data_IF_600572432689
#
_entry.id   IF_600572432689
#
_cell.length_a   1.000
_cell.length_b   1.000
_cell.length_c   1.000
_cell.angle_alpha   90.00
_cell.angle_beta   90.00
_cell.angle_gamma   90.00
#
_symmetry.space_group_name_H-M   'P 1'
#
loop_
_entity.id
_entity.type
_entity.pdbx_description
1 polymer ?
#
# COMPACT_ATOMS: atom_id res chain seq x y z
N UNK A 1 22.41 9.56 6.90
CA UNK A 1 21.11 9.41 7.63
C UNK A 1 19.73 8.93 6.61
N UNK A 2 19.23 8.26 6.21
CA UNK A 2 18.01 8.21 5.04
C UNK A 2 16.76 8.74 5.62
N UNK A 3 16.43 10.12 5.52
CA UNK A 3 15.52 10.17 5.43
C UNK A 3 14.45 9.26 4.51
N UNK A 4 13.99 8.08 5.07
CA UNK A 4 13.14 7.85 4.05
C UNK A 4 11.64 8.65 3.83
N UNK A 5 11.32 9.87 2.59
CA UNK A 5 10.54 10.43 1.97
C UNK A 5 9.57 9.56 2.17
N UNK A 6 8.43 8.45 2.54
CA UNK A 6 7.39 7.92 2.52
C UNK A 6 6.18 8.81 2.95
N UNK A 7 5.78 9.57 1.94
CA UNK A 7 4.34 10.78 2.56
C UNK A 7 3.39 10.06 3.01
N UNK A 8 3.01 9.51 3.90
CA UNK A 8 1.23 9.11 3.87
C UNK A 8 0.27 10.18 3.43
N UNK A 9 -0.37 9.14 2.76
CA UNK A 9 -1.20 9.95 1.67
C UNK A 9 -2.62 9.76 2.15
N UNK A 10 -3.22 9.00 2.63
CA UNK A 10 -4.29 8.48 3.11
C UNK A 10 -4.54 7.18 4.73
N UNK A 11 -5.29 7.65 5.49
CA UNK A 11 -5.61 6.63 6.51
C UNK A 11 -7.14 6.65 6.28
N UNK A 12 -7.31 4.63 6.23
CA UNK A 12 -9.02 4.31 7.06
C UNK A 12 -9.31 3.44 8.03
N UNK A 13 -10.01 3.24 8.48
CA UNK A 13 -10.11 1.90 9.67
C UNK A 13 -11.09 0.96 9.18
N UNK A 14 -10.66 0.26 9.30
CA UNK A 14 -11.75 -0.86 8.87
C UNK A 14 -11.67 -2.02 9.81
N UNK A 15 -12.62 -1.92 10.96
CA UNK A 15 -12.52 -2.38 12.15
C UNK A 15 -11.54 -2.17 13.15
N UNK A 16 -10.56 -3.04 13.79
CA UNK A 16 -9.58 -2.89 14.83
C UNK A 16 -8.81 -2.75 13.36
N UNK A 17 -8.57 -2.75 12.09
CA UNK A 17 -7.65 -2.42 11.00
C UNK A 17 -7.27 -1.12 10.90
N UNK A 18 -6.03 -0.73 10.58
CA UNK A 18 -5.77 0.41 10.27
C UNK A 18 -5.11 0.67 8.99
N UNK A 19 -5.28 1.10 7.71
CA UNK A 19 -4.86 0.97 6.49
C UNK A 19 -4.56 2.12 5.77
N UNK A 20 -3.14 2.24 5.81
CA UNK A 20 -2.69 3.31 5.94
C UNK A 20 -1.71 3.32 4.46
N UNK A 21 -2.29 4.50 3.49
CA UNK A 21 -1.46 4.42 2.38
C UNK A 21 -0.32 5.16 1.94
N UNK A 22 0.74 4.98 1.16
CA UNK A 22 1.99 5.67 1.38
C UNK A 22 2.41 5.92 -0.41
N UNK A 23 3.21 7.04 -0.80
CA UNK A 23 3.89 7.59 -1.41
C UNK A 23 5.12 7.40 -1.08
N UNK A 24 6.30 6.87 -1.85
CA UNK A 24 7.69 6.75 -2.16
C UNK A 24 7.62 8.00 -3.00
N UNK A 25 8.21 8.99 -2.06
CA UNK A 25 8.72 10.37 -3.71
C UNK A 25 9.89 9.87 -4.62
N UNK A 26 10.56 9.37 -4.08
CA UNK A 26 11.62 8.62 -4.55
C UNK A 26 11.22 6.96 -5.83
N UNK A 27 10.61 6.56 -5.48
CA UNK A 27 10.30 5.75 -5.76
C UNK A 27 9.27 5.24 -6.86
N UNK A 28 8.50 6.27 -7.00
CA UNK A 28 7.24 6.23 -7.57
C UNK A 28 6.41 4.95 -7.41
N UNK A 29 6.32 4.82 -6.08
CA UNK A 29 5.51 3.22 -5.72
C UNK A 29 4.75 3.98 -4.84
N UNK A 30 3.98 3.19 -4.52
CA UNK A 30 2.17 3.00 -3.94
C UNK A 30 2.75 1.81 -3.22
N UNK A 31 2.41 2.29 -1.53
CA UNK A 31 2.49 0.81 -0.63
C UNK A 31 1.08 1.36 -0.17
N UNK A 32 0.98 0.31 0.49
CA UNK A 32 -0.54 -0.11 1.50
C UNK A 32 -0.54 -0.77 2.36
N UNK A 33 -0.06 -0.41 3.85
CA UNK A 33 0.11 -1.13 4.86
C UNK A 33 -0.96 -1.40 5.74
N UNK A 34 -1.45 -2.67 6.49
CA UNK A 34 -2.05 -2.68 6.71
C UNK A 34 -1.39 -3.18 8.46
N UNK A 35 -2.22 -2.51 9.33
CA UNK A 35 -1.64 -2.12 11.07
C UNK A 35 -3.13 -2.66 11.96
N UNK A 36 -2.95 -3.54 12.56
CA UNK A 36 -4.01 -4.14 13.93
C UNK A 36 -3.39 -3.73 15.06
N UNK A 37 -4.40 -2.98 15.77
CA UNK A 37 -4.14 -2.52 17.01
C UNK A 37 -2.24 -1.26 16.91
N UNK A 38 -2.25 -0.97 16.24
CA UNK A 38 -0.91 0.13 15.54
C UNK A 38 0.13 -0.98 15.45
N UNK A 39 0.33 -2.19 15.42
CA UNK A 39 1.08 -3.07 15.17
C UNK A 39 1.43 -3.25 13.32
N UNK A 40 2.21 -3.17 12.46
CA UNK A 40 2.35 -3.51 11.12
C UNK A 40 2.26 -4.93 10.97
N UNK A 41 1.20 -5.48 10.56
CA UNK A 41 0.46 -6.97 10.38
C UNK A 41 0.85 -7.01 8.53
N UNK A 42 0.87 -6.48 7.82
CA UNK A 42 1.06 -6.86 6.23
C UNK A 42 1.09 -5.69 5.31
N UNK A 43 2.07 -5.98 3.89
CA UNK A 43 2.01 -4.63 3.72
C UNK A 43 1.67 -5.07 2.00
N UNK A 44 1.03 -4.34 1.32
CA UNK A 44 0.88 -4.23 -0.04
C UNK A 44 2.16 -3.10 -0.82
N UNK A 45 2.06 -4.13 -2.20
CA UNK A 45 3.11 -2.87 -3.03
C UNK A 45 2.30 -3.11 -4.46
N UNK A 46 2.54 -2.30 -5.41
CA UNK A 46 2.38 -2.58 -7.13
C UNK A 46 2.99 -1.62 -7.58
N UNK A 47 4.50 -2.08 -7.20
CA UNK A 47 5.55 -1.90 -8.43
C UNK A 47 5.22 -2.38 -9.39
N UNK A 48 4.72 -3.55 -10.20
CA UNK A 48 4.75 -4.37 -10.98
C UNK A 48 2.98 -3.69 -12.14
N UNK A 49 2.56 -3.04 -11.36
CA UNK A 49 1.37 -2.93 -11.71
C UNK A 49 0.47 -4.01 -10.68
N UNK A 50 -1.47 -3.21 -11.38
CA UNK A 50 -2.00 -3.82 -10.82
C UNK A 50 -2.80 -5.20 -10.84
N UNK A 51 -1.88 -6.28 -11.86
CA UNK A 51 -2.05 -7.52 -12.20
C UNK A 51 -0.68 -8.09 -11.17
N UNK A 52 -0.10 -7.59 -10.36
CA UNK A 52 0.71 -8.12 -9.88
C UNK A 52 1.40 -7.48 -8.44
N UNK A 53 0.18 -7.60 -7.74
CA UNK A 53 0.08 -6.60 -6.43
C UNK A 53 1.00 -7.98 -5.46
N UNK A 54 2.12 -7.37 -4.79
CA UNK A 54 2.46 -8.09 -3.52
C UNK A 54 1.66 -8.24 -2.27
N UNK A 55 1.96 -9.18 -1.53
CA UNK A 55 1.69 -8.78 -0.18
C UNK A 55 3.07 -9.38 0.85
N UNK A 56 3.38 -8.68 1.70
CA UNK A 56 4.49 -9.18 2.80
C UNK A 56 3.68 -9.04 3.80
N UNK A 57 3.84 -9.96 4.57
CA UNK A 57 3.26 -10.78 5.99
C UNK A 57 4.20 -9.90 6.96
N UNK A 58 3.88 -9.44 8.23
CA UNK A 58 5.06 -8.37 8.60
C UNK A 58 5.49 -8.66 10.12
N UNK A 59 4.05 -9.13 10.72
CA UNK A 59 4.05 -9.47 12.50
C UNK A 59 5.40 -9.85 12.58
N UNK A 60 5.90 -9.44 13.75
CA UNK A 60 6.91 -9.87 14.88
C UNK A 60 6.52 -10.57 16.06
N UNK A 61 4.92 -10.80 16.10
CA UNK A 61 4.59 -11.03 17.29
C UNK A 61 3.31 -12.37 16.95
N UNK A 62 2.82 -12.75 18.39
CA UNK A 62 1.52 -13.44 18.31
C UNK A 62 0.29 -12.78 17.98
N UNK A 63 0.12 -11.94 17.13
CA UNK A 63 -1.00 -11.45 16.90
C UNK A 63 -2.20 -13.15 16.33
N UNK A 64 -3.21 -12.06 17.11
CA UNK A 64 -4.78 -13.01 16.59
C UNK A 64 -5.88 -12.65 16.29
N UNK A 65 -6.76 -12.46 15.18
CA UNK A 65 -7.78 -11.96 14.75
C UNK A 65 -8.19 -12.39 14.04
N UNK A 66 -9.69 -12.19 13.52
CA UNK A 66 -10.67 -13.13 12.60
C UNK A 66 -9.79 -12.88 11.25
N UNK A 67 -10.08 -14.43 10.30
CA UNK A 67 -9.52 -14.37 9.29
C UNK A 67 -9.97 -13.56 8.15
N UNK A 68 -11.74 -13.83 7.99
CA UNK A 68 -12.45 -12.91 7.77
C UNK A 68 -12.23 -11.27 7.38
N UNK A 69 -12.13 -11.18 8.65
CA UNK A 69 -11.31 -9.65 9.11
C UNK A 69 -10.31 -9.09 8.32
N UNK A 70 -9.01 -10.04 8.14
CA UNK A 70 -8.15 -9.77 7.79
C UNK A 70 -8.41 -9.69 6.34
N UNK A 71 -8.99 -11.01 5.84
CA UNK A 71 -9.10 -10.49 4.35
C UNK A 71 -10.13 -9.87 3.66
N UNK A 72 -10.59 -8.94 4.73
CA UNK A 72 -11.47 -7.97 3.80
C UNK A 72 -10.82 -7.01 3.88
N UNK A 73 -9.83 -6.56 5.05
CA UNK A 73 -8.93 -5.30 5.14
C UNK A 73 -7.90 -5.35 3.88
N UNK A 74 -7.16 -6.57 3.55
CA UNK A 74 -6.59 -6.81 2.58
C UNK A 74 -6.93 -6.41 1.09
N UNK A 75 -8.59 -7.09 0.98
CA UNK A 75 -8.78 -6.55 -0.13
C UNK A 75 -9.38 -5.08 -0.54
N UNK A 76 -9.64 -4.66 0.69
CA UNK A 76 -10.16 -2.88 0.40
C UNK A 76 -8.79 -2.39 1.04
N UNK A 77 -7.52 -2.59 1.33
CA UNK A 77 -6.10 -1.92 0.86
C UNK A 77 -5.76 -2.24 -0.77
N UNK A 78 -6.13 -3.90 -0.99
CA UNK A 78 -6.07 -3.74 -2.88
C UNK A 78 -6.49 -2.62 -3.89
N UNK A 79 -8.13 -2.82 -2.82
CA UNK A 79 -8.91 -1.49 -4.03
C UNK A 79 -8.15 -0.53 -4.19
N UNK A 80 -7.59 -0.18 -2.77
CA UNK A 80 -6.51 1.60 -2.85
C UNK A 80 -5.49 1.24 -3.50
N UNK A 81 -4.34 0.21 -3.96
CA UNK A 81 -3.44 0.43 -4.64
C UNK A 81 -4.44 0.40 -6.49
N UNK A 82 -5.20 -0.05 -6.47
CA UNK A 82 -5.85 0.03 -7.85
C UNK A 82 -6.48 0.91 -8.58
N UNK A 83 -6.62 1.72 -7.51
CA UNK A 83 -7.45 3.22 -7.21
C UNK A 83 -6.56 3.92 -8.19
N UNK A 84 -5.08 3.88 -7.94
CA UNK A 84 -3.63 4.95 -8.22
C UNK A 84 -3.67 4.27 -9.65
N UNK A 85 -3.26 5.22 -10.55
CA UNK A 85 -2.37 5.21 -12.21
C UNK A 85 -1.56 3.98 -11.74
N UNK A 86 -1.44 2.96 -12.71
CA UNK A 86 -0.88 1.63 -12.71
C UNK A 86 0.36 1.96 -13.19
N UNK A 87 1.59 2.33 -12.34
CA UNK A 87 2.96 2.97 -12.42
C UNK A 87 3.71 2.40 -13.51
N UNK A 88 3.35 0.94 -14.25
CA UNK A 88 3.73 1.05 -15.82
C UNK A 88 2.79 1.47 -16.97
N UNK A 89 1.86 2.18 -16.79
CA UNK A 89 1.18 3.13 -17.46
C UNK A 89 1.80 4.29 -17.52
N UNK A 90 2.88 4.81 -17.27
CA UNK A 90 3.89 6.09 -17.89
C UNK A 90 3.45 5.90 -19.28
N UNK A 91 2.99 6.16 -19.83
CA UNK A 91 2.78 7.09 -21.02
C UNK A 91 3.78 8.16 -20.66
N UNK A 92 5.07 8.13 -20.73
CA UNK A 92 5.80 9.55 -20.95
C UNK A 92 5.50 10.28 -22.19
N UNK A 93 4.67 11.47 -21.66
CA UNK A 93 4.01 12.65 -22.61
C UNK A 93 5.83 13.82 -22.38
N UNK A 94 6.30 13.28 -22.87
CA UNK A 94 8.01 13.91 -23.05
C UNK A 94 7.58 14.79 -24.16
N UNK A 95 7.11 16.32 -24.15
CA UNK A 95 7.71 17.57 -24.69
C UNK A 95 7.35 17.15 -25.93
N UNK A 96 6.16 18.17 -26.22
CA UNK A 96 6.56 19.25 -27.54
C UNK A 96 6.79 20.33 -27.22
N UNK A 97 8.21 21.03 -27.45
CA UNK A 97 8.63 22.12 -27.46
C UNK A 97 8.56 22.52 -28.88
N UNK A 98 7.78 23.05 -29.26
CA UNK A 98 7.64 23.96 -30.27
C UNK A 98 7.09 25.61 -30.53
#
# INVERSE_FOLDING_TARGET
MTDNDEELLDAMKYKDFEILRFSDVEYEGMTVEVSWDGEPVAQLTMDQGAAAIEIRLLSSTDVRFALSDFLEAVEIARQYLAEYPDPTTHEWRGGSLT
#
